data_IF_898468545451
#
_entry.id   IF_898468545451
#
_cell.length_a   1.000
_cell.length_b   1.000
_cell.length_c   1.000
_cell.angle_alpha   90.00
_cell.angle_beta   90.00
_cell.angle_gamma   90.00
#
_symmetry.space_group_name_H-M   'P 1'
#
loop_
_entity.id
_entity.type
_entity.pdbx_description
1 polymer ?
#
# COMPACT_ATOMS: atom_id res chain seq x y z
N UNK A 1 -13.84 -34.11 26.09
CA UNK A 1 -13.22 -34.03 24.36
C UNK A 1 -13.04 -33.05 24.55
N UNK A 2 -11.42 -33.01 24.63
CA UNK A 2 -10.56 -32.07 24.76
C UNK A 2 -10.56 -31.14 23.60
N UNK A 3 -10.66 -29.49 23.21
CA UNK A 3 -10.31 -29.18 22.51
C UNK A 3 -8.95 -28.78 22.12
N UNK A 4 -8.27 -29.18 21.35
CA UNK A 4 -7.51 -29.16 20.77
C UNK A 4 -7.24 -27.76 20.07
N UNK A 5 -6.67 -26.70 21.11
CA UNK A 5 -6.41 -24.93 20.94
C UNK A 5 -4.89 -25.47 19.73
N UNK A 6 -5.36 -25.05 18.18
CA UNK A 6 -4.97 -25.38 17.17
C UNK A 6 -3.53 -24.12 17.83
N UNK A 7 -2.01 -24.78 18.26
CA UNK A 7 -1.04 -23.78 18.28
C UNK A 7 -0.83 -23.18 16.81
N UNK A 8 -1.16 -21.83 17.08
CA UNK A 8 -0.58 -21.05 15.77
C UNK A 8 0.77 -20.91 15.94
N UNK A 9 1.55 -21.60 15.41
CA UNK A 9 2.75 -21.40 14.76
C UNK A 9 3.41 -19.77 14.77
N UNK A 10 4.38 -19.92 15.66
CA UNK A 10 4.80 -18.28 15.57
C UNK A 10 5.46 -18.02 14.16
N UNK A 11 4.67 -17.16 13.99
CA UNK A 11 5.39 -16.58 12.41
C UNK A 11 7.01 -15.66 12.59
N UNK A 12 7.82 -15.69 12.01
CA UNK A 12 9.23 -16.11 12.09
C UNK A 12 9.02 -14.23 12.90
N UNK A 13 9.50 -13.88 13.93
CA UNK A 13 9.58 -12.48 14.74
C UNK A 13 11.27 -12.55 14.05
N UNK A 14 11.51 -11.79 12.88
CA UNK A 14 12.83 -10.85 13.10
C UNK A 14 12.43 -10.14 14.55
N UNK A 15 13.73 -10.24 15.22
CA UNK A 15 13.32 -9.12 16.56
C UNK A 15 13.33 -7.48 15.83
N UNK A 16 12.58 -7.25 16.28
CA UNK A 16 12.12 -5.41 16.16
C UNK A 16 13.28 -4.98 17.04
N UNK A 17 14.23 -3.99 16.69
CA UNK A 17 14.94 -3.49 17.45
C UNK A 17 14.12 -2.99 18.39
N UNK A 18 14.91 -2.87 19.64
CA UNK A 18 13.50 -1.98 20.80
C UNK A 18 14.40 -0.41 20.40
N UNK A 19 14.21 0.06 19.41
CA UNK A 19 14.26 1.69 20.05
C UNK A 19 14.30 2.58 20.98
N UNK A 20 13.25 2.24 21.49
CA UNK A 20 12.98 2.93 22.97
C UNK A 20 13.58 2.70 24.01
N UNK A 21 14.28 1.50 23.98
CA UNK A 21 15.61 1.39 24.94
C UNK A 21 16.67 1.71 24.65
N UNK A 22 17.14 1.79 23.45
CA UNK A 22 18.54 2.55 23.06
C UNK A 22 18.70 4.01 23.42
N UNK A 23 19.93 4.39 23.67
CA UNK A 23 19.80 5.69 23.73
C UNK A 23 20.33 6.88 22.14
N UNK A 24 20.19 7.32 22.25
CA UNK A 24 19.91 8.51 21.11
C UNK A 24 21.36 7.94 19.82
N UNK A 25 22.59 8.03 21.30
CA UNK A 25 24.13 7.35 20.11
C UNK A 25 23.98 5.97 19.77
N UNK A 26 24.06 5.17 20.33
CA UNK A 26 23.38 3.84 20.05
C UNK A 26 22.38 4.20 18.91
N UNK A 27 21.26 4.26 19.18
CA UNK A 27 20.21 4.63 17.77
C UNK A 27 21.06 4.80 16.41
N UNK A 28 21.82 6.11 16.73
CA UNK A 28 22.55 7.09 15.71
C UNK A 28 23.64 5.74 15.20
N UNK A 29 24.15 5.08 15.78
CA UNK A 29 25.60 3.62 15.35
C UNK A 29 24.36 2.74 14.70
N UNK A 30 23.30 2.30 15.21
CA UNK A 30 22.58 1.40 14.82
C UNK A 30 22.06 1.82 13.21
N UNK A 31 21.79 2.52 12.81
CA UNK A 31 21.53 3.22 11.65
C UNK A 31 22.14 3.49 10.86
N UNK A 32 23.53 3.63 11.22
CA UNK A 32 24.66 4.07 10.63
C UNK A 32 24.16 5.76 10.30
N UNK A 33 23.90 6.71 11.32
CA UNK A 33 23.33 7.83 10.63
C UNK A 33 24.12 9.19 11.62
N UNK A 34 23.92 9.82 11.54
CA UNK A 34 24.55 10.94 12.28
C UNK A 34 23.21 12.05 12.93
N UNK A 35 24.08 13.01 13.85
CA UNK A 35 23.00 14.25 14.11
C UNK A 35 23.14 15.05 12.73
N UNK A 36 23.87 15.06 12.21
CA UNK A 36 23.56 15.93 10.71
C UNK A 36 23.04 15.42 9.54
N UNK A 37 22.11 14.24 9.94
CA UNK A 37 21.52 13.33 9.14
C UNK A 37 22.23 12.68 8.21
N UNK A 38 21.80 12.13 6.70
CA UNK A 38 22.44 11.16 5.64
C UNK A 38 23.05 12.08 4.63
N UNK A 39 23.60 11.70 4.51
CA UNK A 39 24.37 12.09 3.11
C UNK A 39 22.91 11.77 1.52
N UNK A 40 22.63 12.52 0.72
CA UNK A 40 22.01 12.77 -0.53
C UNK A 40 21.93 11.48 -1.05
N UNK A 41 23.60 10.69 -1.32
CA UNK A 41 23.76 9.58 -1.88
C UNK A 41 23.61 8.32 -0.90
N UNK A 42 23.75 8.54 0.31
CA UNK A 42 23.14 7.34 1.09
C UNK A 42 21.61 7.44 1.11
N UNK A 43 20.55 8.29 1.41
CA UNK A 43 19.61 8.45 1.50
C UNK A 43 18.55 7.66 0.06
N UNK A 44 19.46 8.04 -0.83
CA UNK A 44 19.05 7.22 -2.42
C UNK A 44 19.81 6.35 -2.57
N UNK A 45 20.35 5.32 -1.44
CA UNK A 45 21.09 3.85 -1.53
C UNK A 45 20.20 3.48 -1.18
N UNK A 46 19.72 3.87 0.04
CA UNK A 46 18.52 3.72 1.11
C UNK A 46 16.82 3.12 0.75
N UNK A 47 17.31 3.93 -0.41
CA UNK A 47 15.59 4.24 -0.66
C UNK A 47 15.18 3.24 -1.84
N UNK A 48 16.44 2.70 -2.76
CA UNK A 48 16.48 1.63 -2.97
C UNK A 48 16.44 0.20 -2.36
N UNK A 49 17.10 0.13 -1.54
CA UNK A 49 17.50 -0.99 -0.50
C UNK A 49 15.31 -0.99 0.24
N UNK A 50 15.32 -0.02 1.19
CA UNK A 50 13.91 -0.11 2.26
C UNK A 50 12.58 0.14 0.61
N UNK A 51 12.74 0.35 -0.11
CA UNK A 51 11.66 1.48 -0.71
C UNK A 51 11.34 2.29 -0.33
N UNK A 52 10.04 2.88 -0.82
CA UNK A 52 9.33 4.09 -0.67
C UNK A 52 8.60 4.01 0.57
N UNK A 53 8.61 5.12 1.59
CA UNK A 53 7.70 5.51 2.89
C UNK A 53 6.26 5.55 2.20
N UNK A 54 5.55 4.57 1.86
CA UNK A 54 3.75 4.37 2.19
C UNK A 54 3.93 3.29 2.22
N UNK A 55 2.26 2.94 2.36
CA UNK A 55 1.82 1.88 2.67
C UNK A 55 1.84 1.33 1.42
N UNK A 56 1.69 -0.25 1.37
CA UNK A 56 1.77 -0.92 0.35
C UNK A 56 -0.09 -1.07 0.00
N UNK A 57 -0.33 -0.25 -0.60
CA UNK A 57 -1.66 -0.30 -1.68
C UNK A 57 -1.94 -1.60 -2.69
N UNK A 58 -2.87 -2.44 -2.17
CA UNK A 58 -3.04 -3.31 -2.65
C UNK A 58 -2.69 -3.56 -4.47
N UNK A 59 -1.33 -3.32 -5.27
CA UNK A 59 -0.83 -3.65 -6.24
C UNK A 59 -1.22 -2.08 -7.31
N UNK A 60 0.51 -1.61 -7.24
CA UNK A 60 0.22 -0.46 -8.61
C UNK A 60 -0.55 -0.97 -9.89
N UNK A 61 -1.40 -0.39 -10.30
CA UNK A 61 -1.62 -0.94 -11.61
C UNK A 61 -0.84 -0.91 -12.76
N UNK A 62 -0.39 -1.96 -13.24
CA UNK A 62 0.75 -2.48 -13.91
C UNK A 62 -0.22 -1.95 -15.46
N UNK A 63 0.68 -1.50 -16.36
CA UNK A 63 0.16 -1.25 -17.99
C UNK A 63 -0.51 -2.93 -18.25
N UNK A 64 0.56 -3.92 -18.42
CA UNK A 64 -0.31 -5.15 -18.74
C UNK A 64 -1.09 -6.01 -17.66
N UNK A 65 -1.23 -5.18 -16.52
CA UNK A 65 -2.73 -5.23 -15.47
C UNK A 65 -4.10 -4.54 -16.55
N UNK A 66 -3.39 -3.45 -16.46
CA UNK A 66 -5.06 -2.78 -17.82
C UNK A 66 -5.22 -3.16 -18.97
N UNK A 67 -4.30 -4.10 -19.74
CA UNK A 67 -4.77 -4.68 -21.04
C UNK A 67 -5.45 -5.78 -20.61
N UNK A 68 -4.68 -6.43 -19.72
CA UNK A 68 -5.19 -7.98 -19.44
C UNK A 68 -6.58 -7.50 -19.10
N UNK A 69 -7.10 -6.82 -18.00
CA UNK A 69 -8.43 -5.86 -17.81
C UNK A 69 -9.34 -5.89 -19.13
N UNK A 70 -9.07 -4.88 -19.79
CA UNK A 70 -9.77 -5.72 -21.24
C UNK A 70 -10.46 -6.67 -21.63
N UNK A 71 -9.55 -7.92 -21.66
CA UNK A 71 -10.01 -8.68 -22.11
C UNK A 71 -11.51 -9.72 -20.97
N UNK A 72 -11.34 -9.02 -19.31
CA UNK A 72 -12.17 -9.40 -19.03
C UNK A 72 -13.45 -8.69 -18.97
N UNK A 73 -13.60 -7.49 -20.02
CA UNK A 73 -15.00 -7.17 -20.70
C UNK A 73 -15.74 -8.05 -20.68
N UNK A 74 -17.04 -8.28 -20.37
CA UNK A 74 -17.75 -8.99 -21.25
C UNK A 74 -17.92 -8.68 -22.65
N UNK A 75 -18.41 -7.49 -22.90
CA UNK A 75 -18.48 -7.10 -24.24
C UNK A 75 -17.68 -7.75 -25.22
N UNK A 76 -16.00 -7.45 -25.07
CA UNK A 76 -15.27 -7.50 -25.60
C UNK A 76 -15.13 -8.78 -25.56
N UNK A 77 -15.41 -9.73 -24.87
CA UNK A 77 -15.67 -11.41 -24.88
C UNK A 77 -16.61 -11.78 -25.86
N UNK A 78 -17.60 -11.02 -25.67
CA UNK A 78 -18.63 -11.65 -26.74
C UNK A 78 -18.61 -11.27 -27.74
N UNK A 79 -17.68 -10.37 -28.41
CA UNK A 79 -16.95 -10.08 -29.52
C UNK A 79 -16.22 -10.83 -29.99
N UNK A 80 -14.91 -11.21 -28.83
CA UNK A 80 -14.15 -12.17 -29.36
C UNK A 80 -15.05 -13.50 -29.85
N UNK A 81 -15.86 -13.89 -29.20
CA UNK A 81 -16.56 -15.07 -29.34
C UNK A 81 -17.49 -14.99 -30.87
N UNK A 82 -18.06 -14.35 -30.94
CA UNK A 82 -18.71 -13.80 -32.37
C UNK A 82 -17.72 -13.46 -32.93
N UNK A 83 -16.33 -13.27 -33.18
CA UNK A 83 -15.46 -13.05 -33.89
C UNK A 83 -15.14 -14.55 -34.73
N UNK A 84 -14.70 -15.35 -33.50
CA UNK A 84 -14.38 -16.69 -33.67
C UNK A 84 -15.45 -17.65 -34.47
N UNK A 85 -16.71 -17.52 -34.02
CA UNK A 85 -17.82 -17.95 -35.08
C UNK A 85 -17.73 -17.63 -36.39
N UNK A 86 -17.72 -16.26 -36.48
CA UNK A 86 -18.02 -16.16 -38.31
C UNK A 86 -16.49 -16.30 -38.34
N UNK A 87 -15.58 -16.68 -37.97
CA UNK A 87 -14.61 -17.21 -38.78
C UNK A 87 -14.39 -18.73 -39.32
N UNK A 88 -15.24 -19.52 -38.29
CA UNK A 88 -14.94 -21.19 -38.31
C UNK A 88 -16.72 -21.03 -39.25
N UNK A 89 -17.58 -20.43 -39.29
CA UNK A 89 -18.70 -20.70 -40.62
C UNK A 89 -17.95 -20.13 -41.83
N UNK A 90 -16.91 -19.61 -41.83
CA UNK A 90 -16.30 -19.30 -43.02
C UNK A 90 -16.61 -18.05 -43.86
N UNK A 91 -17.22 -16.93 -42.86
CA UNK A 91 -17.29 -15.11 -43.09
C UNK A 91 -15.96 -14.52 -42.49
N UNK A 92 -15.49 -15.10 -43.25
CA UNK A 92 -13.84 -13.95 -42.91
C UNK A 92 -13.82 -12.82 -42.89
N UNK A 93 -14.50 -12.20 -43.94
CA UNK A 93 -14.99 -11.04 -44.12
C UNK A 93 -15.41 -10.02 -42.94
N UNK A 94 -16.62 -10.56 -42.31
CA UNK A 94 -17.09 -10.40 -41.32
C UNK A 94 -16.04 -10.55 -39.91
N UNK A 95 -16.07 -11.59 -39.66
CA UNK A 95 -14.74 -11.73 -39.08
C UNK A 95 -13.72 -10.58 -38.85
N UNK A 96 -13.32 -10.40 -40.04
CA UNK A 96 -11.61 -9.26 -39.88
C UNK A 96 -12.77 -8.21 -39.72
N UNK A 97 -14.21 -7.85 -39.91
CA UNK A 97 -14.60 -6.60 -39.61
C UNK A 97 -14.36 -6.29 -37.91
N UNK A 98 -15.18 -7.62 -37.27
CA UNK A 98 -15.58 -7.60 -35.76
C UNK A 98 -13.94 -7.63 -35.08
N UNK A 99 -12.94 -8.38 -35.72
CA UNK A 99 -11.28 -7.99 -35.06
C UNK A 99 -10.76 -6.90 -35.11
N UNK A 100 -10.96 -6.33 -36.05
CA UNK A 100 -10.74 -4.64 -36.25
C UNK A 100 -11.25 -3.73 -35.18
N UNK A 101 -12.39 -4.09 -35.28
CA UNK A 101 -13.30 -3.11 -34.22
C UNK A 101 -13.22 -3.44 -32.70
N UNK A 102 -13.13 -4.83 -32.12
CA UNK A 102 -12.67 -5.12 -31.49
C UNK A 102 -11.29 -4.61 -30.72
N UNK A 103 -10.20 -4.82 -31.46
CA UNK A 103 -8.50 -4.23 -31.37
C UNK A 103 -8.84 -2.84 -31.26
N UNK A 104 -9.54 -1.82 -32.07
CA UNK A 104 -9.62 -0.59 -32.01
C UNK A 104 -10.55 -0.09 -30.44
N UNK A 105 -11.42 -0.97 -30.04
CA UNK A 105 -11.72 -0.90 -28.72
C UNK A 105 -10.99 -0.76 -27.49
N UNK A 106 -10.01 -2.22 -27.42
CA UNK A 106 -9.57 -2.95 -26.52
C UNK A 106 -8.09 -1.38 -26.45
N UNK A 107 -7.49 -1.04 -27.47
CA UNK A 107 -6.87 0.00 -27.28
C UNK A 107 -6.88 1.32 -27.24
N UNK A 108 -8.15 1.71 -27.44
CA UNK A 108 -8.86 2.57 -26.94
C UNK A 108 -9.01 2.86 -24.93
N UNK A 109 -9.58 1.89 -24.93
CA UNK A 109 -10.26 1.71 -23.85
C UNK A 109 -9.05 1.16 -23.05
N UNK A 110 -7.39 0.84 -23.37
CA UNK A 110 -5.84 0.91 -22.78
C UNK A 110 -5.98 2.18 -22.71
N UNK A 111 -5.73 3.32 -23.74
CA UNK A 111 -5.22 4.25 -23.38
C UNK A 111 -5.99 5.63 -22.34
N UNK A 112 -7.24 5.36 -22.78
CA UNK A 112 -8.53 6.08 -21.81
C UNK A 112 -7.89 5.60 -20.24
N UNK A 113 -7.95 4.38 -19.97
CA UNK A 113 -7.62 3.74 -18.60
C UNK A 113 -6.17 4.35 -18.31
N UNK A 114 -5.46 4.28 -18.73
CA UNK A 114 -3.93 4.09 -18.82
C UNK A 114 -3.87 5.73 -18.44
N UNK A 115 -4.44 6.85 -19.17
CA UNK A 115 -4.42 8.05 -19.24
C UNK A 115 -4.75 8.63 -17.90
N UNK A 116 -6.57 7.93 -17.40
CA UNK A 116 -6.88 7.96 -15.83
C UNK A 116 -6.28 7.95 -14.93
N UNK A 117 -5.50 6.73 -14.88
CA UNK A 117 -4.61 6.03 -13.99
C UNK A 117 -3.64 7.05 -13.52
N UNK A 118 -2.91 7.27 -14.83
CA UNK A 118 -1.76 8.46 -14.79
C UNK A 118 -1.88 9.82 -14.06
N UNK A 119 -3.09 10.47 -14.64
CA UNK A 119 -3.45 11.69 -13.82
C UNK A 119 -4.18 11.37 -12.70
N UNK A 120 -4.73 10.29 -11.85
CA UNK A 120 -4.69 10.35 -10.52
C UNK A 120 -3.41 10.00 -9.68
N UNK A 121 -2.09 9.36 -10.27
CA UNK A 121 -1.05 9.39 -9.65
C UNK A 121 -0.75 10.53 -9.36
N UNK A 122 -0.76 11.30 -11.10
CA UNK A 122 -0.23 12.70 -10.75
C UNK A 122 -0.90 13.63 -9.36
N UNK A 123 -2.08 13.52 -9.50
CA UNK A 123 -2.53 14.34 -8.15
C UNK A 123 -2.54 13.82 -6.96
N UNK A 124 -2.09 12.34 -6.55
CA UNK A 124 -1.76 11.85 -5.57
C UNK A 124 -0.24 12.48 -5.16
N UNK A 125 0.93 12.77 -6.50
CA UNK A 125 1.84 13.17 -5.98
C UNK A 125 2.00 14.54 -5.72
N UNK A 126 1.22 15.25 -5.97
CA UNK A 126 0.66 16.98 -5.63
C UNK A 126 0.32 17.19 -4.13
N UNK A 127 -0.85 16.08 -3.87
CA UNK A 127 -0.97 15.81 -2.83
C UNK A 127 -0.38 15.80 -0.97
N UNK A 128 0.80 15.16 -1.77
CA UNK A 128 1.81 13.91 -1.07
C UNK A 128 2.34 14.83 0.17
N UNK A 129 1.99 14.49 1.77
CA UNK A 129 2.70 14.73 2.55
C UNK A 129 4.18 15.26 2.25
N UNK A 130 4.85 15.92 2.74
CA UNK A 130 6.32 16.39 2.92
C UNK A 130 6.55 16.44 4.32
N UNK A 131 8.13 15.99 4.13
CA UNK A 131 8.65 15.67 5.71
C UNK A 131 9.97 16.85 5.72
N UNK A 132 10.29 17.32 6.87
CA UNK A 132 11.30 18.57 7.25
C UNK A 132 12.52 17.74 7.71
N UNK A 133 13.35 17.86 6.54
CA UNK A 133 14.52 17.36 7.09
C UNK A 133 16.22 17.33 7.19
N UNK A 134 16.95 16.92 8.20
CA UNK A 134 18.20 17.19 7.88
C UNK A 134 19.17 16.24 7.28
N UNK A 135 19.80 16.81 6.24
CA UNK A 135 20.65 16.64 5.77
C UNK A 135 21.74 16.90 4.73
N UNK A 136 23.17 16.40 5.17
CA UNK A 136 24.47 17.26 5.47
C UNK A 136 24.58 18.39 6.00
N UNK A 137 23.67 18.31 7.20
CA UNK A 137 23.95 19.75 8.24
C UNK A 137 22.90 20.49 7.58
N UNK A 138 22.12 20.38 6.57
CA UNK A 138 21.55 21.22 5.71
C UNK A 138 19.81 21.03 5.96
N UNK A 139 18.88 22.10 6.72
CA UNK A 139 17.45 21.62 6.42
C UNK A 139 16.92 21.93 5.47
N UNK A 140 16.15 21.02 4.74
CA UNK A 140 15.62 21.08 3.50
C UNK A 140 14.09 20.33 3.91
N UNK A 141 13.23 20.17 2.53
CA UNK A 141 11.79 19.58 2.47
C UNK A 141 11.57 18.34 1.42
N UNK A 142 11.01 17.04 1.49
CA UNK A 142 11.13 16.32 0.87
C UNK A 142 10.06 15.71 0.93
N UNK A 143 9.73 15.50 -0.03
CA UNK A 143 8.02 14.13 0.00
C UNK A 143 8.72 13.11 1.04
N UNK A 144 7.48 13.07 1.51
CA UNK A 144 7.45 12.21 3.08
C UNK A 144 7.63 10.33 2.65
N UNK A 145 7.21 10.13 1.59
CA UNK A 145 7.35 9.00 0.43
C UNK A 145 9.02 8.73 0.49
N UNK A 146 10.11 9.46 -0.12
CA UNK A 146 11.35 9.40 0.16
C UNK A 146 12.02 9.64 1.84
N UNK A 147 11.90 9.74 2.12
CA UNK A 147 12.06 9.51 3.82
C UNK A 147 12.57 7.64 3.90
N UNK A 148 13.63 7.47 4.35
CA UNK A 148 14.70 6.15 4.74
C UNK A 148 14.61 5.96 6.22
N UNK A 149 14.73 5.10 6.58
CA UNK A 149 15.61 4.40 8.05
C UNK A 149 16.87 5.38 8.15
N UNK A 150 17.13 5.95 9.16
CA UNK A 150 18.14 7.09 9.46
C UNK A 150 17.94 8.28 9.22
N UNK A 151 17.18 8.52 8.22
CA UNK A 151 16.79 10.36 8.28
C UNK A 151 16.21 10.56 9.31
N UNK A 152 17.19 12.16 9.75
CA UNK A 152 16.93 13.08 10.86
C UNK A 152 16.08 13.85 9.99
N UNK A 153 14.63 14.35 11.32
CA UNK A 153 13.96 14.85 10.54
C UNK A 153 13.42 15.25 12.00
N UNK A 154 12.71 16.42 11.76
CA UNK A 154 12.34 18.06 12.35
C UNK A 154 10.58 17.75 12.26
N UNK A 155 10.45 18.00 13.54
CA UNK A 155 8.79 17.99 14.02
C UNK A 155 8.41 19.02 14.96
N UNK A 156 7.46 19.75 14.65
CA UNK A 156 6.40 21.04 14.85
C UNK A 156 5.17 20.55 15.13
N UNK A 157 4.67 21.39 15.99
CA UNK A 157 3.11 21.64 16.36
C UNK A 157 2.58 21.93 14.83
N UNK A 158 1.32 20.65 14.67
CA UNK A 158 0.46 21.06 13.45
C UNK A 158 1.17 19.69 12.52
N UNK A 159 1.96 19.59 12.84
CA UNK A 159 3.16 18.51 11.63
C UNK A 159 2.62 17.13 12.11
N UNK A 160 2.11 16.10 11.13
CA UNK A 160 1.76 14.57 11.11
C UNK A 160 3.03 13.99 11.29
N UNK A 161 3.49 12.97 12.04
CA UNK A 161 4.74 12.49 11.95
C UNK A 161 4.46 11.32 10.83
N UNK A 162 5.63 11.32 9.86
CA UNK A 162 5.44 11.17 8.55
C UNK A 162 5.81 9.31 8.74
N UNK A 163 7.17 9.14 9.75
CA UNK A 163 7.11 7.71 9.45
C UNK A 163 7.76 7.28 11.24
N UNK A 164 8.06 6.15 11.77
CA UNK A 164 8.20 5.54 12.59
C UNK A 164 9.73 6.20 13.29
N UNK A 165 9.67 6.66 14.18
CA UNK A 165 10.60 7.63 14.61
C UNK A 165 11.23 7.29 16.43
N UNK A 166 12.39 7.78 16.53
CA UNK A 166 13.32 7.66 17.66
C UNK A 166 13.50 9.17 17.87
N UNK A 167 13.04 9.84 19.56
CA UNK A 167 13.38 11.29 19.24
C UNK A 167 14.56 11.49 19.87
N UNK A 168 15.38 12.58 19.65
CA UNK A 168 16.84 12.57 19.47
C UNK A 168 16.60 14.33 20.57
N UNK A 169 15.96 15.45 20.10
CA UNK A 169 15.65 15.84 20.90
C UNK A 169 13.87 16.58 21.18
N UNK A 170 13.08 17.10 22.31
CA UNK A 170 11.75 16.80 22.48
C UNK A 170 11.71 18.25 23.87
N UNK A 171 11.55 19.40 23.13
CA UNK A 171 11.28 20.64 23.46
C UNK A 171 9.71 20.94 23.96
N UNK A 172 8.90 20.55 24.78
CA UNK A 172 7.40 20.83 25.54
C UNK A 172 6.97 19.61 24.00
N UNK A 173 7.91 18.59 23.60
CA UNK A 173 6.93 17.88 22.54
C UNK A 173 5.56 17.58 23.09
N UNK A 174 4.75 17.29 22.76
CA UNK A 174 3.32 16.65 22.59
C UNK A 174 2.89 15.95 21.01
N UNK A 175 2.25 14.46 21.22
CA UNK A 175 1.61 14.22 20.15
C UNK A 175 0.45 13.38 20.98
N UNK A 176 -0.29 13.43 19.78
CA UNK A 176 -1.85 12.50 19.86
C UNK A 176 -1.58 11.47 19.16
N UNK A 177 -1.82 10.68 19.71
CA UNK A 177 -1.55 8.79 19.58
C UNK A 177 -2.86 8.38 19.14
N UNK A 178 -4.16 8.77 18.78
CA UNK A 178 -5.38 8.24 18.99
C UNK A 178 -5.30 7.26 17.92
N UNK A 179 -4.48 7.70 16.58
CA UNK A 179 -4.50 7.05 15.68
C UNK A 179 -4.28 5.20 15.89
N UNK A 180 -2.83 5.17 16.98
CA UNK A 180 -2.71 3.95 17.24
C UNK A 180 -3.53 3.16 18.69
N UNK A 181 -3.80 4.33 19.19
CA UNK A 181 -3.64 3.61 20.84
C UNK A 181 -5.61 3.96 20.78
N UNK A 182 -6.07 4.67 20.53
CA UNK A 182 -7.39 5.36 20.24
C UNK A 182 -7.58 5.84 21.73
N UNK A 183 -6.45 6.46 21.99
CA UNK A 183 -6.99 7.79 23.24
C UNK A 183 -6.65 8.81 22.53
N UNK A 184 -7.31 9.70 22.87
CA UNK A 184 -7.23 11.49 22.41
C UNK A 184 -6.25 12.44 23.17
N UNK A 185 -5.90 12.56 24.51
CA UNK A 185 -5.28 12.79 25.37
C UNK A 185 -3.62 12.53 24.82
N UNK A 186 -3.10 14.18 24.34
CA UNK A 186 -1.72 14.44 24.02
C UNK A 186 -1.02 13.99 25.07
N UNK A 187 0.14 13.00 24.83
CA UNK A 187 1.27 12.74 25.18
C UNK A 187 2.49 13.39 25.34
N UNK A 188 3.04 13.29 26.33
CA UNK A 188 4.52 14.29 26.49
C UNK A 188 5.74 13.70 26.41
N UNK A 189 6.12 13.80 25.72
CA UNK A 189 7.41 13.05 24.58
C UNK A 189 8.97 13.40 25.69
N UNK A 190 9.53 12.63 25.64
CA UNK A 190 11.33 12.89 26.15
C UNK A 190 12.19 12.31 25.61
N UNK A 191 13.61 12.20 25.52
CA UNK A 191 14.73 11.57 24.75
C UNK A 191 15.60 10.75 25.66
N UNK A 192 14.28 10.43 26.87
CA UNK A 192 15.49 9.32 27.90
C UNK A 192 15.41 7.96 27.56
N UNK A 193 15.91 7.00 27.08
CA UNK A 193 15.89 5.83 26.93
C UNK A 193 14.95 5.03 28.15
N UNK A 194 14.52 3.65 27.84
CA UNK A 194 13.10 3.33 28.77
C UNK A 194 14.02 1.45 28.50
N UNK A 195 14.44 1.28 30.01
CA UNK A 195 15.16 -0.01 30.30
C UNK A 195 14.02 -1.35 29.81
N UNK A 196 12.69 -1.30 30.02
CA UNK A 196 11.73 -2.24 29.74
C UNK A 196 11.46 -2.23 27.87
N UNK A 197 12.16 -3.45 27.71
CA UNK A 197 11.73 -3.86 25.97
C UNK A 197 10.81 -4.38 25.59
N UNK A 198 10.00 -4.65 26.44
CA UNK A 198 8.76 -5.45 25.79
C UNK A 198 7.33 -3.96 26.17
N UNK A 199 7.60 -2.86 26.35
CA UNK A 199 6.65 -1.79 26.62
C UNK A 199 6.01 -1.51 25.41
N UNK A 200 4.72 -1.35 25.84
CA UNK A 200 3.11 -1.12 24.62
C UNK A 200 3.61 0.37 23.85
N UNK A 201 3.48 0.21 22.66
CA UNK A 201 3.28 1.02 21.76
C UNK A 201 3.31 2.31 23.06
N UNK A 202 1.90 2.55 23.19
CA UNK A 202 1.94 3.99 23.54
C UNK A 202 2.43 4.13 25.00
N UNK A 203 3.60 3.25 25.54
CA UNK A 203 4.48 3.60 26.97
C UNK A 203 5.41 4.11 26.14
N UNK A 204 5.62 3.81 24.87
CA UNK A 204 7.27 4.45 24.41
C UNK A 204 7.41 5.95 24.36
N UNK A 205 7.54 6.80 25.23
CA UNK A 205 7.31 8.03 25.35
C UNK A 205 8.22 8.78 24.60
N UNK A 206 9.18 7.97 23.74
CA UNK A 206 10.99 8.45 23.37
C UNK A 206 10.77 7.62 22.18
N UNK A 207 9.47 7.73 21.77
CA UNK A 207 8.92 7.14 20.29
C UNK A 207 8.05 8.57 19.57
N UNK A 208 7.84 8.50 18.16
CA UNK A 208 6.61 9.14 17.63
C UNK A 208 6.36 8.07 16.69
N UNK A 209 5.45 7.78 16.18
CA UNK A 209 4.84 6.93 15.39
C UNK A 209 3.86 7.60 13.79
N UNK A 210 3.98 7.16 13.22
CA UNK A 210 3.54 7.15 11.44
C UNK A 210 2.03 7.71 11.73
N UNK A 211 1.87 8.57 11.24
CA UNK A 211 -0.24 9.19 11.37
C UNK A 211 -0.35 9.40 12.04
N UNK A 212 0.40 9.73 13.23
CA UNK A 212 0.05 10.48 14.59
C UNK A 212 0.25 12.31 14.66
N UNK A 213 -0.31 12.74 15.33
CA UNK A 213 0.10 14.33 14.96
C UNK A 213 0.64 14.95 16.26
N UNK A 214 1.50 16.32 15.58
CA UNK A 214 2.35 17.10 16.90
C UNK A 214 1.39 18.04 17.08
N UNK A 215 0.65 18.13 18.66
CA UNK A 215 -0.41 19.11 19.12
C UNK A 215 0.76 19.97 19.28
N UNK A 216 1.80 19.77 20.19
CA UNK A 216 2.80 21.15 21.11
C UNK A 216 3.85 20.97 20.62
N UNK A 217 4.71 21.96 20.78
CA UNK A 217 5.96 22.36 20.96
C UNK A 217 6.79 21.78 19.80
N UNK A 218 8.21 21.39 19.79
CA UNK A 218 9.28 20.68 18.81
C UNK A 218 10.28 19.81 19.02
N UNK A 219 10.56 19.45 18.08
CA UNK A 219 11.47 18.12 18.29
C UNK A 219 12.34 17.54 17.15
N UNK A 220 13.27 16.76 16.90
CA UNK A 220 14.28 16.52 16.28
C UNK A 220 14.41 14.48 16.33
N UNK A 221 13.86 13.84 15.51
CA UNK A 221 13.80 12.25 15.57
C UNK A 221 14.62 11.87 14.28
N UNK A 222 15.47 10.60 14.71
CA UNK A 222 15.86 9.84 13.30
C UNK A 222 14.47 8.80 13.68
N UNK A 223 14.12 9.17 11.90
CA UNK A 223 13.31 7.43 11.83
C UNK A 223 13.66 6.23 11.79
N UNK A 224 13.36 5.43 12.25
CA UNK A 224 14.11 3.90 12.77
C UNK A 224 12.77 2.98 11.90
N UNK A 225 12.07 3.61 10.95
CA UNK A 225 11.09 2.24 10.34
C UNK A 225 10.02 3.12 9.60
N UNK A 226 10.14 3.03 8.18
CA UNK A 226 9.34 3.70 7.33
C UNK A 226 8.03 2.56 6.65
N UNK A 227 7.24 2.90 5.90
CA UNK A 227 6.35 2.40 5.19
C UNK A 227 5.46 0.93 5.64
N UNK A 228 5.28 -0.41 5.22
CA UNK A 228 4.90 -1.54 5.78
C UNK A 228 6.07 -1.84 7.23
N UNK A 229 6.54 -1.18 7.89
CA UNK A 229 7.62 -2.08 8.86
C UNK A 229 7.16 -1.01 9.82
N UNK A 230 6.40 0.24 10.02
CA UNK A 230 6.04 0.86 10.67
C UNK A 230 5.21 0.42 11.55
N UNK A 231 4.66 1.01 12.65
CA UNK A 231 3.45 0.37 13.60
C UNK A 231 2.21 0.02 12.91
N UNK A 232 1.91 1.13 12.29
CA UNK A 232 0.86 1.51 11.16
C UNK A 232 0.84 0.66 10.09
N UNK A 233 1.67 0.18 9.71
CA UNK A 233 2.71 -0.79 8.44
C UNK A 233 1.91 -2.31 8.98
N UNK A 234 2.26 -2.64 10.29
CA UNK A 234 2.37 -4.05 10.61
C UNK A 234 0.98 -3.78 11.06
N UNK A 235 0.13 -3.32 11.50
CA UNK A 235 -1.88 -3.15 11.55
C UNK A 235 -1.78 -3.42 10.22
N UNK A 236 -1.64 -2.26 9.14
CA UNK A 236 -2.10 -2.46 8.07
C UNK A 236 -1.98 -4.47 7.34
N UNK A 237 -0.83 -4.99 6.94
CA UNK A 237 -0.29 -6.05 7.20
C UNK A 237 -1.52 -7.14 7.64
N UNK A 238 -1.34 -6.99 9.00
CA UNK A 238 -2.83 -8.00 9.73
C UNK A 238 -4.38 -8.15 8.99
N UNK A 239 -4.75 -6.83 8.75
CA UNK A 239 -5.41 -6.32 8.15
C UNK A 239 -5.76 -7.28 6.33
N UNK A 240 -4.28 -7.15 5.84
CA UNK A 240 -4.62 -7.53 4.15
C UNK A 240 -4.48 -8.91 3.88
N UNK A 241 -4.40 -9.51 5.57
CA UNK A 241 -4.49 -10.98 5.65
C UNK A 241 -5.62 -11.57 5.82
N UNK A 242 -7.20 -10.94 6.17
CA UNK A 242 -8.41 -10.65 5.89
C UNK A 242 -8.79 -10.83 4.53
N UNK A 243 -8.52 -12.07 3.86
CA UNK A 243 -9.56 -11.93 2.62
C UNK A 243 -10.63 -11.52 2.44
N UNK A 244 -10.77 -10.53 1.74
CA UNK A 244 -12.36 -10.05 1.22
C UNK A 244 -13.37 -11.04 0.29
N UNK A 245 -14.05 -11.58 1.53
CA UNK A 245 -14.75 -13.18 0.95
C UNK A 245 -15.65 -12.44 -0.21
N UNK A 246 -16.17 -13.06 -1.09
CA UNK A 246 -17.35 -12.56 -2.41
C UNK A 246 -18.38 -12.29 -1.87
N UNK A 247 -19.53 -10.97 -2.29
CA UNK A 247 -20.00 -10.56 -1.11
C UNK A 247 -21.47 -11.51 -1.59
N UNK A 248 -22.46 -12.01 -0.69
CA UNK A 248 -23.69 -12.49 -0.93
C UNK A 248 -24.26 -12.23 -2.49
N UNK A 249 -24.38 -11.20 -2.71
CA UNK A 249 -24.91 -10.83 -3.91
C UNK A 249 -24.02 -10.92 -5.49
N UNK A 250 -22.73 -10.56 -5.17
CA UNK A 250 -22.37 -11.34 -6.11
C UNK A 250 -21.97 -12.78 -6.36
N UNK A 251 -22.16 -13.50 -5.49
CA UNK A 251 -22.19 -15.49 -5.66
C UNK A 251 -23.51 -15.20 -6.09
N UNK A 252 -24.58 -14.58 -6.13
CA UNK A 252 -25.76 -14.80 -6.56
C UNK A 252 -25.98 -14.23 -8.43
N UNK A 253 -25.24 -13.54 -8.17
CA UNK A 253 -25.12 -12.97 -9.80
C UNK A 253 -24.28 -14.44 -10.35
N UNK A 254 -23.27 -14.57 -9.86
CA UNK A 254 -22.21 -15.25 -10.67
C UNK A 254 -23.16 -16.69 -10.74
N UNK A 255 -23.94 -17.29 -9.96
CA UNK A 255 -25.00 -18.31 -9.70
C UNK A 255 -26.06 -18.17 -10.92
N UNK A 256 -26.46 -17.03 -10.97
CA UNK A 256 -27.88 -17.30 -12.17
C UNK A 256 -27.05 -16.80 -13.38
N UNK A 257 -25.43 -16.49 -13.88
CA UNK A 257 -24.64 -15.86 -14.79
C UNK A 257 -24.58 -17.44 -15.52
N UNK A 258 -24.19 -18.23 -14.19
CA UNK A 258 -24.04 -19.87 -14.39
C UNK A 258 -24.93 -20.14 -15.16
N UNK A 259 -26.38 -20.18 -14.53
CA UNK A 259 -27.36 -20.71 -15.25
C UNK A 259 -27.95 -20.46 -16.32
N UNK A 260 -27.61 -19.03 -16.89
CA UNK A 260 -28.10 -18.55 -17.80
C UNK A 260 -27.38 -18.71 -19.25
N UNK A 261 -26.19 -18.73 -18.60
CA UNK A 261 -25.05 -19.62 -19.82
C UNK A 261 -25.35 -20.91 -20.31
N UNK A 262 -25.39 -21.45 -19.68
CA UNK A 262 -25.84 -23.10 -19.42
C UNK A 262 -27.42 -23.16 -20.44
N UNK A 263 -28.15 -22.70 -20.16
CA UNK A 263 -29.39 -22.50 -21.04
C UNK A 263 -29.30 -21.99 -22.18
N UNK A 264 -28.41 -21.08 -22.10
CA UNK A 264 -27.88 -20.66 -23.99
C UNK A 264 -27.66 -21.76 -25.26
N UNK A 265 -26.02 -22.18 -24.07
CA UNK A 265 -25.68 -23.29 -24.64
C UNK A 265 -26.54 -24.68 -24.81
N UNK A 266 -27.61 -25.08 -24.30
CA UNK A 266 -28.54 -25.84 -24.41
C UNK A 266 -29.28 -25.57 -25.83
N UNK A 267 -29.90 -24.18 -25.91
CA UNK A 267 -30.67 -23.54 -26.87
C UNK A 267 -29.59 -23.96 -27.92
N UNK A 268 -28.48 -23.40 -28.44
CA UNK A 268 -27.75 -23.48 -28.97
C UNK A 268 -27.44 -24.79 -29.30
N UNK A 269 -27.39 -25.61 -28.76
CA UNK A 269 -27.05 -27.13 -28.96
C UNK A 269 -28.55 -27.99 -29.61
N UNK A 270 -29.50 -27.30 -29.62
CA UNK A 270 -30.72 -28.04 -29.82
C UNK A 270 -31.10 -27.43 -31.15
N UNK A 271 -30.86 -25.81 -30.99
CA UNK A 271 -30.68 -25.45 -32.55
C UNK A 271 -29.94 -25.87 -34.21
N UNK A 272 -28.83 -26.24 -33.29
CA UNK A 272 -27.40 -27.03 -34.13
C UNK A 272 -27.78 -28.52 -34.46
N UNK A 273 -28.58 -29.23 -33.34
CA UNK A 273 -29.12 -30.49 -33.76
C UNK A 273 -30.46 -30.42 -34.93
N UNK A 274 -30.89 -29.59 -34.28
CA UNK A 274 -32.28 -29.47 -35.58
C UNK A 274 -31.79 -29.46 -37.06
N UNK A 275 -30.48 -27.96 -36.94
CA UNK A 275 -30.25 -27.79 -38.44
C UNK A 275 -29.48 -28.59 -39.19
N UNK A 276 -29.02 -29.69 -38.27
CA UNK A 276 -28.16 -30.73 -38.80
C UNK A 276 -28.86 -31.97 -39.78
N UNK A 277 -30.27 -31.96 -39.11
CA UNK A 277 -31.16 -33.13 -39.75
C UNK A 277 -32.18 -32.37 -41.02
#
# INVERSE_FOLDING_TARGET
>A
MSVDIVSTKSIGREPDTPWHALTVENTFESLKSTPRGLSAAEAARRLVEYGQNELQAAGRVTPWAILFEQFKNVLIIILLVATALSFFLGHQLEAVAIAVIVLFAVLLGFVQEFRAERAIEALRQMAAPTASVIREGAEGEIPARDLVPGDLILLAAGDKVPADVRLVEAINLQVEEAALTGESVPVEKHTTPLGDQELAVGDRKNMAYAGTSVTYGRGRAVVVATGMNTEFGKIARMLESVETGKTPLQENLDRVGRKLAQAAFVVVAVIVALGLF
#
